data_IF_153345853798
#
_entry.id   IF_153345853798
#
_cell.length_a   1.000
_cell.length_b   1.000
_cell.length_c   1.000
_cell.angle_alpha   90.00
_cell.angle_beta   90.00
_cell.angle_gamma   90.00
#
_symmetry.space_group_name_H-M   'P 1'
#
loop_
_entity.id
_entity.type
_entity.pdbx_description
1 polymer ?
#
# COMPACT_ATOMS: atom_id res chain seq x y z
N UNK A 1 28.85 -2.11 9.73
CA UNK A 1 28.20 -1.69 8.56
C UNK A 1 28.27 -0.05 9.07
N UNK A 2 29.22 0.68 8.38
CA UNK A 2 29.06 2.93 8.31
C UNK A 2 28.16 3.02 7.16
N UNK A 3 27.15 3.39 8.05
CA UNK A 3 26.10 4.34 7.21
C UNK A 3 26.69 5.33 7.12
N UNK A 4 26.96 6.08 5.57
CA UNK A 4 27.29 7.11 5.52
C UNK A 4 26.22 8.47 5.00
N UNK A 5 26.79 9.61 5.00
CA UNK A 5 25.63 10.62 5.13
C UNK A 5 24.64 10.37 3.51
N UNK A 6 25.80 10.02 2.54
CA UNK A 6 24.66 9.66 1.16
C UNK A 6 23.80 8.32 1.79
N UNK A 7 24.20 7.30 2.06
CA UNK A 7 23.44 6.30 2.23
C UNK A 7 22.13 6.66 2.94
N UNK A 8 22.10 7.34 4.52
CA UNK A 8 21.29 8.06 5.06
C UNK A 8 20.45 8.76 4.19
N UNK A 9 21.02 9.97 3.66
CA UNK A 9 19.94 10.89 2.68
C UNK A 9 19.22 9.94 1.23
N UNK A 10 19.76 8.28 0.76
CA UNK A 10 18.54 7.72 0.27
C UNK A 10 18.03 7.20 1.01
N UNK A 11 18.32 6.70 2.01
CA UNK A 11 16.72 6.12 2.84
C UNK A 11 15.67 6.68 3.07
N UNK A 12 15.90 8.50 3.58
CA UNK A 12 15.23 9.26 3.98
C UNK A 12 14.54 9.28 2.62
N UNK A 13 15.27 9.65 1.42
CA UNK A 13 14.01 9.98 0.19
C UNK A 13 13.26 8.77 -0.16
N UNK A 14 13.97 7.37 0.20
CA UNK A 14 12.98 5.90 -0.11
C UNK A 14 12.19 6.15 1.40
N UNK A 15 12.11 6.33 2.34
CA UNK A 15 10.79 6.51 3.39
C UNK A 15 9.84 7.88 2.61
N UNK A 16 10.12 8.53 2.33
CA UNK A 16 9.25 9.47 2.34
C UNK A 16 8.93 8.86 0.49
N UNK A 17 9.12 8.22 -0.21
CA UNK A 17 8.61 7.98 -1.16
C UNK A 17 7.57 6.62 -0.97
N UNK A 18 7.85 5.87 0.13
CA UNK A 18 6.86 5.01 0.74
C UNK A 18 6.25 5.18 1.69
N UNK A 19 5.98 6.79 2.11
CA UNK A 19 4.99 7.45 2.71
C UNK A 19 4.10 8.21 1.98
N UNK A 20 4.48 8.52 1.05
CA UNK A 20 3.61 9.27 -0.02
C UNK A 20 3.41 8.11 -0.72
N UNK A 21 3.71 7.32 -1.15
CA UNK A 21 2.95 5.86 -2.23
C UNK A 21 1.73 5.08 -1.23
N UNK A 22 2.49 4.76 0.58
CA UNK A 22 1.00 4.41 1.40
C UNK A 22 0.07 5.10 1.08
N UNK A 23 -0.01 6.70 1.35
CA UNK A 23 -1.30 7.51 1.44
C UNK A 23 -1.78 7.83 -0.12
N UNK A 24 -1.45 7.35 -0.76
CA UNK A 24 -1.93 7.26 -2.37
C UNK A 24 -2.70 6.13 -2.20
N UNK A 25 -2.74 4.68 -1.90
CA UNK A 25 -3.07 3.43 -1.56
C UNK A 25 -4.30 3.41 -0.83
N UNK A 26 -3.79 4.40 0.47
CA UNK A 26 -4.89 4.68 1.33
C UNK A 26 -6.42 4.53 1.03
N UNK A 27 -5.82 6.39 0.16
CA UNK A 27 -7.00 7.31 -0.63
C UNK A 27 -7.71 6.24 -1.66
N UNK A 28 -6.94 5.75 -2.64
CA UNK A 28 -7.50 4.68 -3.62
C UNK A 28 -8.52 3.54 -3.16
N UNK A 29 -8.00 2.83 -1.68
CA UNK A 29 -8.60 2.17 -1.52
C UNK A 29 -10.14 2.49 -0.64
N UNK A 30 -9.90 3.58 0.09
CA UNK A 30 -11.25 4.04 0.58
C UNK A 30 -12.34 4.56 -0.37
N UNK A 31 -12.04 5.25 -2.04
CA UNK A 31 -12.99 5.52 -2.82
C UNK A 31 -13.88 4.34 -2.98
N UNK A 32 -12.49 3.15 -3.74
CA UNK A 32 -13.60 1.93 -3.92
C UNK A 32 -14.68 1.46 -2.96
N UNK A 33 -14.09 1.60 -1.80
CA UNK A 33 -14.92 0.97 -0.48
C UNK A 33 -16.24 2.01 -0.54
N UNK A 34 -16.33 3.37 -0.68
CA UNK A 34 -17.75 4.03 -0.90
C UNK A 34 -18.10 4.03 -2.10
N UNK A 35 -17.53 3.64 -3.19
CA UNK A 35 -17.97 3.50 -4.69
C UNK A 35 -19.05 1.89 -4.54
N UNK A 36 -18.43 0.81 -3.59
CA UNK A 36 -19.16 -0.50 -3.89
C UNK A 36 -19.97 -0.28 -2.73
N UNK A 37 -20.28 0.51 -1.79
CA UNK A 37 -20.57 0.48 -0.52
C UNK A 37 -19.77 -0.65 0.45
N UNK A 38 -19.14 -1.60 0.45
CA UNK A 38 -18.54 -2.48 0.42
C UNK A 38 -16.73 -2.34 1.54
N UNK A 39 -16.47 -2.86 2.55
CA UNK A 39 -15.15 -2.68 3.25
C UNK A 39 -14.03 -3.43 2.42
N UNK A 40 -13.05 -3.17 2.56
CA UNK A 40 -11.62 -3.88 1.46
C UNK A 40 -11.65 -6.03 2.34
N UNK A 41 -12.26 -5.76 3.14
CA UNK A 41 -12.01 -6.88 4.24
C UNK A 41 -12.95 -7.74 3.05
N UNK A 42 -14.60 -7.22 3.33
CA UNK A 42 -15.41 -8.03 2.79
C UNK A 42 -15.18 -8.32 1.07
N UNK A 43 -14.65 -7.10 0.52
CA UNK A 43 -14.07 -7.23 -1.10
C UNK A 43 -13.03 -8.77 -1.15
N UNK A 44 -12.13 -8.70 -0.05
CA UNK A 44 -11.21 -9.78 -0.88
C UNK A 44 -11.61 -11.02 -0.26
N UNK A 45 -12.84 -10.84 0.78
CA UNK A 45 -13.24 -12.01 0.92
C UNK A 45 -14.57 -13.03 0.23
N UNK A 46 -14.88 -11.66 -1.08
CA UNK A 46 -15.64 -12.57 -2.06
C UNK A 46 -15.05 -12.45 -3.27
N UNK A 47 -13.83 -11.43 -3.51
CA UNK A 47 -13.07 -11.53 -4.82
C UNK A 47 -12.57 -13.15 -4.71
N UNK A 48 -11.58 -13.83 -3.73
CA UNK A 48 -11.02 -14.85 -3.32
C UNK A 48 -11.98 -15.75 -3.40
N UNK A 49 -13.21 -15.90 -3.79
CA UNK A 49 -14.26 -16.59 -3.37
C UNK A 49 -14.52 -16.75 -4.90
N UNK A 50 -14.07 -16.23 -5.97
CA UNK A 50 -14.54 -15.92 -6.86
C UNK A 50 -16.30 -15.62 -7.28
N UNK A 51 -16.56 -14.99 -6.25
CA UNK A 51 -17.73 -14.40 -6.17
C UNK A 51 -18.25 -12.98 -6.34
N UNK A 52 -17.08 -12.56 -7.24
CA UNK A 52 -17.23 -11.34 -7.78
C UNK A 52 -17.02 -10.95 -9.20
N UNK A 53 -17.78 -10.49 -9.89
CA UNK A 53 -17.47 -9.83 -11.30
C UNK A 53 -15.58 -10.02 -11.71
N UNK A 54 -15.67 -9.53 -13.02
CA UNK A 54 -14.12 -9.19 -13.81
C UNK A 54 -14.10 -7.63 -14.31
N UNK A 55 -14.75 -6.88 -13.12
CA UNK A 55 -14.64 -5.75 -13.03
C UNK A 55 -12.91 -5.30 -12.90
N UNK A 56 -12.60 -3.96 -13.98
CA UNK A 56 -11.34 -3.66 -13.71
C UNK A 56 -10.93 -3.19 -12.40
N UNK A 57 -11.99 -2.58 -11.59
CA UNK A 57 -12.39 -1.85 -10.37
C UNK A 57 -11.48 -3.46 -9.10
N UNK A 58 -12.22 -4.19 -9.62
CA UNK A 58 -11.64 -5.63 -8.77
C UNK A 58 -10.30 -5.87 -8.31
N UNK A 59 -9.85 -5.87 -9.98
CA UNK A 59 -8.52 -6.20 -10.12
C UNK A 59 -7.33 -5.08 -9.31
N UNK A 60 -8.03 -3.53 -9.59
CA UNK A 60 -7.30 -2.75 -9.35
C UNK A 60 -7.31 -2.48 -7.38
N UNK A 61 -8.63 -2.85 -7.03
CA UNK A 61 -8.55 -3.26 -5.53
C UNK A 61 -7.63 -3.83 -4.60
N UNK A 62 -7.44 -5.24 -5.35
CA UNK A 62 -6.89 -6.07 -5.04
C UNK A 62 -5.43 -6.07 -4.87
N UNK A 63 -4.91 -5.45 -5.96
CA UNK A 63 -3.71 -4.67 -6.22
C UNK A 63 -3.23 -4.02 -5.54
N UNK A 64 -4.13 -2.84 -5.10
CA UNK A 64 -3.62 -2.00 -4.30
C UNK A 64 -4.06 -2.47 -2.75
N UNK A 65 -4.45 -3.03 -2.50
CA UNK A 65 -4.35 -3.75 -1.26
C UNK A 65 -3.48 -4.22 -0.79
N UNK A 66 -2.65 -5.38 -1.85
CA UNK A 66 -1.23 -6.18 -1.62
C UNK A 66 0.21 -5.03 -1.75
N UNK A 67 -0.46 -3.92 -2.90
CA UNK A 67 0.66 -3.03 -2.48
C UNK A 67 0.53 -2.31 -1.54
N UNK A 68 -0.47 -1.49 -1.09
CA UNK A 68 -0.43 -1.16 0.48
C UNK A 68 0.41 -1.78 1.66
N UNK A 69 0.25 -3.36 1.93
CA UNK A 69 0.78 -3.84 2.62
C UNK A 69 2.63 -3.86 2.38
N UNK A 70 2.41 -4.08 1.39
CA UNK A 70 4.09 -3.97 0.88
C UNK A 70 5.13 -2.56 0.96
N UNK A 71 4.60 -1.90 0.64
CA UNK A 71 5.00 -0.27 0.87
C UNK A 71 4.84 0.03 2.20
N UNK A 72 3.72 -0.22 3.34
CA UNK A 72 3.81 -0.31 4.31
C UNK A 72 4.90 -1.27 5.00
N UNK A 73 5.06 -2.42 4.17
CA UNK A 73 6.27 -3.08 5.52
C UNK A 73 7.83 -2.59 4.87
N UNK A 74 8.29 -1.93 3.80
CA UNK A 74 8.75 -1.60 3.22
C UNK A 74 9.42 0.11 4.36
N UNK A 75 8.31 0.72 4.41
CA UNK A 75 8.52 2.04 5.33
C UNK A 75 8.83 1.88 6.88
N UNK A 76 8.45 0.52 7.33
CA UNK A 76 8.94 0.63 8.77
C UNK A 76 9.64 0.05 8.71
N UNK A 77 10.34 -0.73 7.68
CA UNK A 77 12.03 -1.21 7.90
C UNK A 77 13.09 -0.38 7.39
N UNK A 78 12.67 0.53 7.08
CA UNK A 78 13.23 2.16 7.02
C UNK A 78 12.71 3.01 7.80
N UNK A 79 12.11 3.22 8.84
CA UNK A 79 11.98 4.20 10.08
C UNK A 79 13.32 3.75 11.13
N UNK A 80 13.66 2.83 11.53
CA UNK A 80 14.63 3.01 12.72
C UNK A 80 15.90 3.54 12.09
N UNK A 81 16.40 3.28 10.47
CA UNK A 81 17.38 3.38 10.31
C UNK A 81 17.69 4.88 9.61
N UNK A 82 16.47 5.77 9.37
CA UNK A 82 16.68 7.30 9.44
C UNK A 82 16.56 8.31 10.87
N UNK A 83 16.54 7.20 11.87
CA UNK A 83 16.12 8.15 13.45
C UNK A 83 17.72 8.78 13.55
#
# INVERSE_FOLDING_TARGET
>A
MTITAEIKGSLEREFNICSTTVNFYKRQLKALEKKYKMTTASFLAKFEKGALGDEKDFFDWYAFHKLLSSWTSTKKALQPLIK
#
